data_IF_696301514532
#
_entry.id   IF_696301514532
#
_cell.length_a   1.000
_cell.length_b   1.000
_cell.length_c   1.000
_cell.angle_alpha   90.00
_cell.angle_beta   90.00
_cell.angle_gamma   90.00
#
_symmetry.space_group_name_H-M   'P 1'
#
loop_
_entity.id
_entity.type
_entity.pdbx_description
1 polymer ?
#
# COMPACT_ATOMS: atom_id res chain seq x y z
N UNK A 1 -10.87 -51.11 55.94
CA UNK A 1 -10.12 -50.44 56.06
C UNK A 1 -8.62 -50.31 55.20
N UNK A 2 -9.36 -50.62 53.69
CA UNK A 2 -7.87 -50.76 52.49
C UNK A 2 -8.20 -49.32 51.80
N UNK A 3 -9.76 -48.69 51.55
CA UNK A 3 -10.40 -48.19 50.55
C UNK A 3 -9.60 -46.30 51.10
N UNK A 4 -9.86 -46.09 52.70
CA UNK A 4 -9.16 -44.08 52.79
C UNK A 4 -8.06 -44.49 52.44
N UNK A 5 -7.11 -45.44 52.06
CA UNK A 5 -6.20 -44.91 51.50
C UNK A 5 -5.85 -44.77 50.01
N UNK A 6 -6.64 -45.49 49.54
CA UNK A 6 -6.57 -45.15 48.04
C UNK A 6 -6.98 -43.92 47.44
N UNK A 7 -8.24 -43.01 48.19
CA UNK A 7 -8.76 -41.85 47.98
C UNK A 7 -7.89 -41.01 48.09
N UNK A 8 -6.75 -40.97 49.36
CA UNK A 8 -5.86 -40.19 49.92
C UNK A 8 -5.09 -40.05 48.79
N UNK A 9 -4.68 -40.92 48.37
CA UNK A 9 -3.08 -41.20 47.17
C UNK A 9 -3.63 -40.81 45.99
N UNK A 10 -4.99 -40.73 45.44
CA UNK A 10 -5.28 -40.44 44.44
C UNK A 10 -6.13 -38.57 44.77
N UNK A 11 -6.03 -37.80 45.86
CA UNK A 11 -6.18 -36.87 46.11
C UNK A 11 -4.85 -35.89 45.66
N UNK A 12 -4.17 -36.65 46.74
CA UNK A 12 -2.69 -36.15 46.62
C UNK A 12 -1.74 -36.11 44.88
N UNK A 13 -2.27 -37.26 44.48
CA UNK A 13 -1.87 -37.06 43.08
C UNK A 13 -2.22 -36.13 42.16
N UNK A 14 -3.69 -35.98 42.19
CA UNK A 14 -4.15 -35.00 41.60
C UNK A 14 -3.97 -33.57 41.91
N UNK A 15 -3.44 -33.22 43.18
CA UNK A 15 -3.01 -32.27 43.83
C UNK A 15 -1.76 -31.72 43.28
N UNK A 16 -1.19 -32.72 43.06
CA UNK A 16 0.50 -32.62 42.19
C UNK A 16 0.23 -32.33 41.29
N UNK A 17 -0.18 -32.78 40.36
CA UNK A 17 -0.82 -32.73 38.85
C UNK A 17 -1.37 -31.51 38.69
N UNK A 18 -1.98 -31.12 39.66
CA UNK A 18 -2.82 -29.78 39.26
C UNK A 18 -1.72 -28.30 39.33
N UNK A 19 -1.04 -28.70 40.75
CA UNK A 19 0.06 -27.87 40.98
C UNK A 19 1.54 -27.71 39.82
N UNK A 20 1.63 -28.98 39.52
CA UNK A 20 2.68 -28.96 38.34
C UNK A 20 2.03 -28.39 37.15
N UNK A 21 0.85 -28.80 36.95
CA UNK A 21 0.37 -28.13 35.74
C UNK A 21 0.26 -25.99 35.53
N UNK A 22 -0.39 -25.75 36.60
CA UNK A 22 -0.25 -24.25 36.97
C UNK A 22 1.17 -23.63 36.87
N UNK A 23 2.21 -24.64 37.67
CA UNK A 23 3.79 -23.83 37.75
C UNK A 23 3.98 -24.14 36.45
N UNK A 24 3.59 -25.56 35.31
CA UNK A 24 4.19 -25.25 33.72
C UNK A 24 3.84 -23.92 33.41
N UNK A 25 2.37 -24.30 33.38
CA UNK A 25 1.48 -23.01 32.76
C UNK A 25 1.78 -21.05 32.78
N UNK A 26 2.59 -20.86 34.48
CA UNK A 26 3.05 -19.91 35.14
C UNK A 26 4.43 -19.40 34.21
N UNK A 27 5.60 -20.73 34.18
CA UNK A 27 6.43 -20.87 33.45
C UNK A 27 6.52 -20.72 31.81
N UNK A 28 5.74 -21.19 31.50
CA UNK A 28 5.14 -20.95 29.69
C UNK A 28 5.32 -19.55 29.33
N UNK A 29 3.93 -18.87 30.46
CA UNK A 29 3.56 -17.51 29.95
C UNK A 29 4.67 -16.36 30.65
N UNK A 30 5.71 -16.73 31.71
CA UNK A 30 6.63 -16.27 32.08
C UNK A 30 7.48 -16.63 30.94
N UNK A 31 7.97 -17.60 30.34
CA UNK A 31 8.88 -17.41 29.50
C UNK A 31 8.42 -16.84 27.55
N UNK A 32 7.18 -16.52 27.24
CA UNK A 32 6.65 -15.88 26.77
C UNK A 32 6.50 -14.72 26.91
N UNK A 33 6.52 -14.25 27.83
CA UNK A 33 6.85 -12.83 28.43
C UNK A 33 7.95 -11.83 28.36
N UNK A 34 9.12 -12.88 29.18
CA UNK A 34 10.17 -12.63 29.80
C UNK A 34 11.16 -12.91 28.13
N UNK A 35 11.29 -13.87 28.13
CA UNK A 35 11.94 -14.30 27.05
C UNK A 35 12.16 -13.89 25.67
N UNK A 36 11.46 -13.30 25.11
CA UNK A 36 10.58 -12.47 23.94
C UNK A 36 10.86 -13.27 23.18
N UNK A 37 10.86 -14.59 23.39
CA UNK A 37 10.74 -16.15 22.28
C UNK A 37 10.12 -15.53 20.74
N UNK A 38 10.47 -15.35 19.91
CA UNK A 38 10.35 -14.74 18.79
C UNK A 38 9.70 -16.20 17.93
N UNK A 39 8.24 -16.19 18.63
CA UNK A 39 7.59 -17.45 18.02
C UNK A 39 7.60 -17.48 16.47
N UNK A 40 7.92 -15.81 15.89
CA UNK A 40 7.68 -15.73 14.85
C UNK A 40 9.14 -15.96 14.23
N UNK A 41 8.94 -16.89 13.36
CA UNK A 41 9.81 -17.83 12.29
C UNK A 41 10.36 -16.34 11.93
N UNK A 42 11.32 -15.95 12.08
CA UNK A 42 12.30 -14.56 11.32
C UNK A 42 12.85 -15.66 9.97
N UNK A 43 11.70 -16.41 9.03
CA UNK A 43 12.61 -16.44 7.51
C UNK A 43 12.80 -15.24 7.60
N UNK A 44 14.41 -15.48 7.34
CA UNK A 44 15.15 -14.12 6.81
C UNK A 44 14.25 -13.29 6.29
N UNK A 45 14.18 -12.43 6.19
CA UNK A 45 13.70 -11.45 5.30
C UNK A 45 14.14 -11.58 4.06
N UNK A 46 13.50 -12.28 2.87
CA UNK A 46 14.56 -12.76 1.82
C UNK A 46 14.77 -11.58 1.37
N UNK A 47 16.15 -11.34 1.11
CA UNK A 47 16.42 -9.61 0.54
C UNK A 47 15.97 -9.91 -1.16
N UNK A 48 14.55 -9.72 -0.97
CA UNK A 48 13.78 -9.48 -2.22
C UNK A 48 14.19 -8.28 -2.73
N UNK A 49 15.29 -8.38 -3.90
CA UNK A 49 16.32 -7.80 -4.46
C UNK A 49 15.34 -6.31 -4.95
N UNK A 50 15.94 -5.41 -4.50
CA UNK A 50 15.17 -3.92 -4.69
C UNK A 50 14.60 -3.99 -5.86
N UNK A 51 13.29 -3.73 -6.15
CA UNK A 51 12.98 -4.22 -7.70
C UNK A 51 13.95 -3.05 -8.15
N UNK A 52 14.56 -3.30 -9.70
CA UNK A 52 15.59 -2.33 -10.21
C UNK A 52 14.53 -1.75 -11.60
N UNK A 53 13.92 -0.42 -10.71
CA UNK A 53 13.39 0.53 -11.45
C UNK A 53 13.41 2.03 -10.68
N UNK A 54 14.98 2.28 -10.51
CA UNK A 54 14.94 3.91 -11.06
C UNK A 54 13.91 4.39 -11.60
N UNK A 55 13.25 5.37 -11.15
CA UNK A 55 13.42 6.40 -11.85
C UNK A 55 14.69 7.21 -12.01
N UNK A 56 15.02 7.11 -13.20
CA UNK A 56 16.81 7.56 -13.37
C UNK A 56 17.53 7.63 -12.90
N UNK A 57 18.53 7.32 -11.97
CA UNK A 57 19.66 7.62 -11.54
C UNK A 57 20.57 9.00 -12.45
N UNK A 58 19.84 9.96 -13.15
CA UNK A 58 20.10 10.90 -13.58
C UNK A 58 20.97 11.88 -12.30
N UNK A 59 22.09 12.04 -12.02
CA UNK A 59 23.43 12.53 -11.28
C UNK A 59 22.75 14.10 -10.66
N UNK A 60 21.97 13.87 -9.91
CA UNK A 60 21.09 15.36 -9.20
C UNK A 60 22.46 16.20 -8.54
N UNK A 61 23.68 15.46 -8.37
CA UNK A 61 24.64 16.35 -8.36
C UNK A 61 25.62 16.94 -9.41
N UNK A 62 24.83 16.83 -10.48
CA UNK A 62 25.38 17.36 -12.08
C UNK A 62 24.66 18.89 -12.48
N UNK A 63 23.45 18.54 -12.24
CA UNK A 63 22.63 19.86 -12.15
C UNK A 63 21.70 20.22 -10.41
N UNK A 64 22.31 21.42 -10.14
CA UNK A 64 22.21 22.07 -9.11
C UNK A 64 20.88 22.23 -8.52
N UNK A 65 19.97 21.39 -8.77
CA UNK A 65 18.14 21.55 -9.33
C UNK A 65 17.66 20.82 -7.69
N UNK A 66 17.59 21.17 -6.80
CA UNK A 66 16.58 20.16 -5.91
C UNK A 66 15.35 19.89 -6.41
N UNK A 67 14.94 18.74 -6.68
CA UNK A 67 13.83 18.55 -6.82
C UNK A 67 13.22 17.70 -5.90
N UNK A 68 12.03 17.89 -5.42
CA UNK A 68 11.84 16.75 -4.52
C UNK A 68 11.37 15.04 -4.62
N UNK A 69 12.26 14.73 -4.47
CA UNK A 69 12.68 13.21 -4.71
C UNK A 69 11.90 12.38 -4.42
N UNK A 70 11.11 11.11 -5.23
CA UNK A 70 10.35 10.54 -5.05
C UNK A 70 11.07 9.06 -4.52
N UNK A 71 11.78 9.77 -3.60
CA UNK A 71 12.47 8.41 -2.74
C UNK A 71 12.10 7.50 -2.11
N UNK A 72 12.15 6.17 -2.24
CA UNK A 72 11.33 5.41 -1.69
C UNK A 72 10.37 4.83 -2.23
N UNK A 73 10.27 5.35 -3.52
CA UNK A 73 8.86 5.02 -4.74
C UNK A 73 9.13 4.36 -5.89
N UNK A 74 9.06 3.22 -6.02
CA UNK A 74 9.29 2.48 -7.05
C UNK A 74 8.09 1.70 -7.83
N UNK A 75 8.15 1.44 -9.11
CA UNK A 75 7.55 1.01 -10.27
C UNK A 75 7.28 -0.86 -10.35
N UNK A 76 6.83 -1.10 -10.05
CA UNK A 76 6.57 -2.45 -9.92
C UNK A 76 5.75 -3.50 -11.02
N UNK A 77 6.13 -4.42 -11.98
CA UNK A 77 5.25 -4.95 -13.10
C UNK A 77 4.86 -5.88 -12.54
N UNK A 78 5.17 -6.22 -11.30
CA UNK A 78 4.05 -7.31 -10.82
C UNK A 78 2.95 -6.78 -9.87
N UNK A 79 1.93 -7.57 -9.89
CA UNK A 79 0.98 -7.41 -9.41
C UNK A 79 0.41 -7.76 -7.62
N UNK A 80 1.43 -7.08 -7.15
CA UNK A 80 1.31 -7.74 -5.67
C UNK A 80 -0.06 -7.42 -5.12
N UNK A 81 -1.09 -7.29 -5.29
CA UNK A 81 -1.92 -6.90 -4.78
C UNK A 81 -3.41 -8.50 -4.91
N UNK A 82 -2.66 -9.47 -5.67
CA UNK A 82 -3.29 -10.75 -5.87
C UNK A 82 -2.47 -11.29 -6.86
N UNK A 83 -2.06 -12.24 -6.42
CA UNK A 83 -1.02 -13.25 -7.42
C UNK A 83 -1.91 -13.58 -8.27
N UNK A 84 -1.90 -13.84 -9.51
CA UNK A 84 -2.29 -14.55 -10.63
C UNK A 84 -2.37 -15.86 -9.95
N UNK A 85 -3.74 -16.50 -10.52
CA UNK A 85 -4.07 -17.87 -10.01
C UNK A 85 -3.37 -19.49 -9.87
N UNK A 86 -2.15 -19.29 -10.93
CA UNK A 86 -1.16 -20.45 -10.90
C UNK A 86 0.12 -20.37 -10.00
N UNK A 87 -0.20 -19.68 -8.64
CA UNK A 87 0.98 -19.46 -7.35
C UNK A 87 0.19 -19.60 -6.00
N UNK A 88 0.18 -21.09 -6.01
CA UNK A 88 -0.75 -21.45 -4.48
C UNK A 88 -0.27 -20.38 -3.48
N UNK A 89 0.93 -19.77 -3.40
CA UNK A 89 0.84 -18.87 -2.49
C UNK A 89 0.28 -17.67 -1.95
N UNK A 90 -0.24 -17.26 -1.00
CA UNK A 90 -0.56 -15.80 -0.53
C UNK A 90 0.65 -14.95 -1.02
N UNK A 91 0.00 -13.83 -1.53
CA UNK A 91 0.86 -12.64 -1.61
C UNK A 91 1.57 -12.04 -0.18
N UNK A 92 2.56 -11.83 -1.05
CA UNK A 92 4.07 -11.29 0.27
C UNK A 92 3.86 -9.74 0.23
N UNK A 93 3.11 -9.03 0.98
CA UNK A 93 3.50 -7.01 1.10
C UNK A 93 4.23 -6.91 2.42
N UNK A 94 5.32 -7.77 2.88
CA UNK A 94 5.81 -7.48 3.85
C UNK A 94 4.94 -7.48 4.99
N UNK A 95 5.61 -6.76 6.33
CA UNK A 95 5.03 -6.80 7.83
C UNK A 95 3.93 -5.79 7.92
N UNK A 96 4.06 -5.36 7.26
CA UNK A 96 2.67 -4.09 8.02
C UNK A 96 2.25 -3.40 6.34
N UNK A 97 1.08 -3.47 5.62
CA UNK A 97 1.31 -2.83 4.07
C UNK A 97 0.31 -1.80 4.25
N UNK A 98 0.16 -0.72 3.58
CA UNK A 98 -1.24 -0.10 2.95
C UNK A 98 -1.42 -0.85 1.78
N UNK A 99 -2.60 -0.98 0.88
CA UNK A 99 -2.85 -1.35 -0.11
C UNK A 99 -4.02 -0.65 -0.30
N UNK A 100 -3.64 0.16 -1.33
CA UNK A 100 -4.61 0.84 -2.16
C UNK A 100 -5.97 0.06 -2.95
N UNK A 101 -6.84 0.21 -2.42
CA UNK A 101 -7.82 -0.77 -3.11
C UNK A 101 -9.15 0.29 -3.99
N UNK A 102 -8.87 0.83 -5.56
CA UNK A 102 -9.50 1.38 -6.06
C UNK A 102 -10.82 0.73 -6.57
N UNK A 103 -11.44 -0.31 -6.23
CA UNK A 103 -12.58 -0.78 -6.49
C UNK A 103 -14.00 -0.43 -6.16
N UNK A 104 -14.11 0.71 -6.52
CA UNK A 104 -15.49 1.07 -6.53
C UNK A 104 -16.66 0.60 -6.25
N UNK A 105 -16.91 -0.59 -6.76
CA UNK A 105 -17.96 -1.65 -6.67
C UNK A 105 -18.49 -1.97 -4.78
N UNK A 106 -16.99 -2.01 -4.47
CA UNK A 106 -16.92 -1.90 -2.60
C UNK A 106 -18.26 -1.18 -2.21
N UNK A 107 -18.40 0.26 -2.92
CA UNK A 107 -19.47 1.09 -2.39
C UNK A 107 -20.56 0.52 -2.59
N UNK A 108 -20.87 0.46 -4.10
CA UNK A 108 -22.31 0.46 -4.51
C UNK A 108 -22.88 -0.92 -4.23
N UNK A 109 -22.17 -2.26 -3.95
CA UNK A 109 -22.85 -3.78 -3.76
C UNK A 109 -22.38 -3.63 -1.71
N UNK A 110 -21.91 -2.78 -1.15
CA UNK A 110 -21.65 -3.32 0.09
C UNK A 110 -21.20 -4.99 0.17
N UNK A 111 -20.37 -4.86 -0.54
CA UNK A 111 -19.47 -6.24 -0.37
C UNK A 111 -17.93 -6.06 -0.50
N UNK A 112 -17.09 -6.95 -0.26
CA UNK A 112 -15.56 -7.66 -1.03
C UNK A 112 -15.89 -8.18 -2.27
N UNK A 113 -16.45 -8.14 -3.57
CA UNK A 113 -16.60 -9.01 -4.85
C UNK A 113 -15.88 -9.20 -5.62
N UNK A 114 -15.78 -9.40 -6.09
CA UNK A 114 -14.79 -8.53 -7.59
C UNK A 114 -14.10 -10.04 -8.39
N UNK A 115 -13.58 -9.64 -9.83
CA UNK A 115 -13.13 -10.67 -10.47
C UNK A 115 -11.39 -9.86 -10.34
N UNK A 116 -10.44 -10.69 -10.63
CA UNK A 116 -9.16 -10.24 -11.56
C UNK A 116 -8.26 -10.44 -9.57
N UNK A 117 -6.93 -8.95 -9.97
CA UNK A 117 -6.72 -8.65 -8.70
C UNK A 117 -7.06 -8.46 -7.43
N UNK A 118 -8.25 -7.99 -7.40
CA UNK A 118 -8.67 -7.25 -6.46
C UNK A 118 -9.60 -8.47 -5.83
N UNK A 119 -10.25 -9.61 -7.03
CA UNK A 119 -10.98 -10.85 -6.13
C UNK A 119 -10.48 -11.75 -5.37
N UNK A 120 -9.02 -11.60 -5.78
CA UNK A 120 -7.84 -12.60 -5.61
C UNK A 120 -7.32 -11.84 -4.54
N UNK A 121 -7.28 -10.91 -4.12
CA UNK A 121 -6.84 -9.96 -2.79
C UNK A 121 -7.73 -10.08 -1.72
N UNK A 122 -8.94 -10.22 -1.61
CA UNK A 122 -10.16 -10.17 -0.96
C UNK A 122 -10.27 -11.67 -0.20
N UNK A 123 -9.82 -12.62 -1.79
CA UNK A 123 -9.96 -14.32 -1.17
C UNK A 123 -8.76 -14.45 -0.09
N UNK A 124 -7.71 -13.78 -0.53
CA UNK A 124 -6.10 -13.97 0.07
C UNK A 124 -5.99 -13.14 1.75
N UNK A 125 -6.74 -12.19 1.66
CA UNK A 125 -7.56 -11.60 2.86
C UNK A 125 -8.24 -12.12 4.07
N UNK A 126 -8.88 -13.41 3.36
CA UNK A 126 -10.08 -14.03 4.04
C UNK A 126 -11.13 -13.11 3.81
N UNK A 127 -11.75 -12.09 3.38
CA UNK A 127 -12.52 -10.80 3.51
C UNK A 127 -13.60 -11.19 1.91
N UNK A 128 -13.25 -11.93 1.25
CA UNK A 128 -14.39 -12.03 -0.06
C UNK A 128 -15.78 -12.22 0.30
N UNK A 129 -16.76 -11.45 -0.04
CA UNK A 129 -18.02 -11.81 0.74
C UNK A 129 -18.23 -11.41 1.39
N UNK A 130 -17.56 -10.32 2.24
CA UNK A 130 -18.03 -9.84 3.63
C UNK A 130 -18.12 -8.07 3.07
N UNK A 131 -19.12 -7.93 3.82
CA UNK A 131 -19.32 -6.11 3.85
C UNK A 131 -18.39 -5.07 5.04
N UNK A 132 -18.00 -4.55 3.75
CA UNK A 132 -16.69 -3.57 4.31
C UNK A 132 -17.08 -2.31 5.60
N UNK A 133 -18.74 -2.12 5.13
CA UNK A 133 -19.09 -0.93 6.20
C UNK A 133 -19.71 -1.75 7.82
N UNK A 134 -19.38 -3.31 8.07
CA UNK A 134 -19.98 -3.74 8.89
C UNK A 134 -18.68 -3.71 9.62
N UNK A 135 -17.73 -2.32 10.47
CA UNK A 135 -16.50 -2.28 10.78
C UNK A 135 -15.61 -2.02 10.27
N UNK A 136 -14.96 -2.08 9.34
CA UNK A 136 -13.62 -2.26 8.68
C UNK A 136 -13.59 -0.91 8.07
N UNK A 137 -14.69 -0.13 7.20
CA UNK A 137 -14.59 1.25 7.00
C UNK A 137 -15.42 2.15 6.94
N UNK A 138 -15.47 3.33 7.70
CA UNK A 138 -16.55 4.67 7.12
C UNK A 138 -17.27 4.54 5.66
N UNK A 139 -18.49 4.05 6.03
CA UNK A 139 -18.96 4.57 4.71
C UNK A 139 -19.31 6.29 4.29
N UNK A 140 -19.39 6.87 5.85
CA UNK A 140 -19.35 8.26 5.53
C UNK A 140 -18.13 8.87 4.87
N UNK A 141 -17.32 8.63 5.30
CA UNK A 141 -16.12 9.09 5.35
C UNK A 141 -15.67 8.87 3.75
N UNK A 142 -15.65 7.61 3.20
CA UNK A 142 -15.83 7.19 1.82
C UNK A 142 -16.50 7.93 0.86
N UNK A 143 -18.39 8.14 1.04
CA UNK A 143 -18.57 8.83 0.07
C UNK A 143 -18.32 10.55 0.22
N UNK A 144 -18.15 11.13 1.48
CA UNK A 144 -17.82 12.35 1.84
C UNK A 144 -16.56 13.04 1.35
N UNK A 145 -16.00 11.86 1.34
CA UNK A 145 -14.37 11.97 0.90
C UNK A 145 -13.98 11.53 -0.63
N UNK A 146 -14.36 10.29 -0.83
CA UNK A 146 -13.87 9.18 -2.05
C UNK A 146 -12.56 8.49 -1.78
N UNK A 147 -12.07 8.63 -0.14
CA UNK A 147 -11.37 7.68 -0.15
C UNK A 147 -11.66 7.68 1.28
N UNK A 148 -10.82 6.15 2.34
CA UNK A 148 -10.87 5.58 3.35
C UNK A 148 -10.57 4.73 3.44
N UNK A 149 -9.39 4.50 4.81
CA UNK A 149 -8.96 3.32 5.20
C UNK A 149 -9.52 2.33 6.20
N UNK A 150 -9.41 1.36 6.27
CA UNK A 150 -10.01 1.02 6.96
C UNK A 150 -9.25 0.67 8.32
N UNK A 151 -10.38 0.48 9.49
CA UNK A 151 -10.36 0.58 10.87
C UNK A 151 -9.48 -0.16 11.47
N UNK A 152 -9.10 -1.54 11.11
CA UNK A 152 -8.57 -3.01 11.10
C UNK A 152 -7.41 -3.26 10.44
N UNK A 153 -6.42 -4.02 10.96
CA UNK A 153 -5.76 -4.99 9.75
C UNK A 153 -6.27 -6.02 9.50
N UNK A 154 -6.55 -6.37 8.08
CA UNK A 154 -6.37 -7.65 7.71
C UNK A 154 -5.15 -8.59 7.30
N UNK A 155 -5.14 -9.33 8.44
CA UNK A 155 -4.33 -10.53 8.68
C UNK A 155 -3.79 -11.62 7.05
N UNK A 156 -2.62 -11.77 6.40
CA UNK A 156 -2.13 -12.66 6.18
C UNK A 156 -1.43 -13.83 6.31
N UNK A 157 -0.71 -14.94 5.82
CA UNK A 157 0.39 -15.94 6.51
C UNK A 157 0.99 -15.20 7.12
N UNK A 158 1.97 -13.44 6.54
CA UNK A 158 3.22 -13.26 6.51
C UNK A 158 2.43 -11.53 6.59
N UNK A 159 1.48 -10.89 6.79
CA UNK A 159 1.51 -9.47 6.52
C UNK A 159 0.61 -8.98 7.34
N UNK A 160 0.35 -7.78 7.92
CA UNK A 160 -0.95 -6.98 8.20
C UNK A 160 -1.50 -6.23 7.09
N UNK A 161 -2.30 -6.01 6.50
CA UNK A 161 -3.15 -5.31 5.45
C UNK A 161 -3.78 -3.97 6.03
N UNK A 162 -3.85 -3.26 5.76
CA UNK A 162 -4.71 -1.82 5.77
C UNK A 162 -5.15 -1.57 4.40
N UNK A 163 -6.63 -2.01 3.92
CA UNK A 163 -7.00 -1.44 2.98
C UNK A 163 -7.57 0.27 2.84
N UNK A 164 -6.23 0.81 2.23
CA UNK A 164 -7.13 2.11 1.85
C UNK A 164 -7.91 2.39 0.07
N UNK A 165 -9.35 2.19 0.84
CA UNK A 165 -10.13 2.72 -0.39
C UNK A 165 -10.28 4.05 -1.28
N UNK A 166 -10.17 3.94 -2.47
CA UNK A 166 -10.19 4.85 -3.12
C UNK A 166 -11.29 5.15 -4.62
N UNK A 167 -12.24 5.51 -4.34
CA UNK A 167 -13.44 5.72 -5.59
C UNK A 167 -12.37 6.47 -6.47
N UNK A 168 -12.24 5.34 -7.59
CA UNK A 168 -12.03 6.24 -9.39
C UNK A 168 -12.73 7.29 -9.52
N UNK A 169 -11.86 8.91 -9.67
CA UNK A 169 -13.09 9.61 -10.40
C UNK A 169 -13.17 9.59 -12.15
N UNK A 170 -14.50 9.96 -11.67
CA UNK A 170 -14.84 9.68 -13.27
C UNK A 170 -13.79 10.66 -14.30
N UNK A 171 -13.51 9.71 -14.84
CA UNK A 171 -12.39 10.89 -15.94
C UNK A 171 -12.88 10.48 -17.41
N UNK A 172 -12.35 11.52 -18.38
CA UNK A 172 -12.67 10.94 -19.72
C UNK A 172 -11.30 10.72 -20.38
N UNK A 173 -11.12 10.13 -21.24
CA UNK A 173 -9.75 9.53 -21.86
C UNK A 173 -9.52 10.60 -23.45
N UNK A 174 -10.42 11.41 -23.19
CA UNK A 174 -10.01 12.53 -24.81
C UNK A 174 -9.13 13.09 -24.85
N UNK A 175 -8.52 13.22 -26.27
CA UNK A 175 -7.35 14.18 -26.06
C UNK A 175 -7.77 16.02 -26.34
N UNK A 176 -8.76 16.03 -25.87
CA UNK A 176 -9.05 17.70 -25.38
C UNK A 176 -8.89 18.12 -24.44
N UNK A 177 -8.00 19.09 -24.63
CA UNK A 177 -7.25 20.03 -23.56
C UNK A 177 -7.89 20.57 -22.23
N UNK A 178 -8.89 20.61 -22.37
CA UNK A 178 -9.75 21.24 -21.25
C UNK A 178 -10.02 19.42 -20.23
N UNK A 179 -10.52 18.59 -21.33
CA UNK A 179 -10.92 17.36 -20.78
C UNK A 179 -9.96 16.74 -20.21
N UNK A 180 -9.17 16.90 -21.02
CA UNK A 180 -7.40 16.39 -19.84
C UNK A 180 -7.20 16.62 -18.91
N UNK A 181 -6.64 18.16 -18.95
CA UNK A 181 -6.91 18.78 -17.43
C UNK A 181 -7.52 18.62 -16.55
N UNK A 182 -9.46 18.35 -16.82
CA UNK A 182 -10.16 17.94 -15.53
C UNK A 182 -9.89 16.71 -15.21
N UNK A 183 -9.23 15.29 -16.43
CA UNK A 183 -8.89 13.90 -16.12
C UNK A 183 -7.58 14.19 -15.09
N UNK A 184 -6.64 15.15 -15.26
CA UNK A 184 -5.57 15.64 -14.10
C UNK A 184 -5.48 15.67 -13.36
N UNK A 185 -6.41 17.09 -13.04
CA UNK A 185 -6.70 17.47 -11.83
C UNK A 185 -7.96 16.33 -10.89
N UNK A 186 -8.79 15.66 -11.39
CA UNK A 186 -9.71 14.68 -11.01
C UNK A 186 -8.65 13.70 -10.00
N UNK A 187 -8.08 13.00 -10.86
CA UNK A 187 -6.82 12.00 -10.45
C UNK A 187 -5.65 12.72 -9.31
N UNK A 188 -5.36 13.99 -9.28
CA UNK A 188 -4.49 14.29 -8.61
C UNK A 188 -5.22 14.81 -7.21
N UNK A 189 -6.23 15.05 -7.19
CA UNK A 189 -7.26 15.12 -5.78
C UNK A 189 -7.52 14.19 -5.21
N UNK A 190 -7.47 12.41 -6.11
CA UNK A 190 -7.53 11.67 -5.51
C UNK A 190 -6.26 11.06 -4.90
N UNK A 191 -5.10 10.70 -5.48
CA UNK A 191 -3.48 11.06 -5.16
C UNK A 191 -3.81 11.70 -3.55
N UNK A 192 -3.91 13.10 -3.57
CA UNK A 192 -3.49 13.85 -2.49
C UNK A 192 -4.18 13.47 -1.46
N UNK A 193 -5.35 12.44 -1.63
CA UNK A 193 -6.35 12.09 -0.55
C UNK A 193 -5.60 10.71 0.02
N UNK A 194 -5.28 9.58 -0.51
CA UNK A 194 -4.38 8.59 -1.02
C UNK A 194 -3.40 8.90 -0.05
N UNK A 195 -2.38 10.18 0.00
CA UNK A 195 -0.87 10.22 0.06
C UNK A 195 -1.47 10.65 1.77
N UNK A 196 -2.72 11.94 2.29
CA UNK A 196 -2.41 11.91 3.53
C UNK A 196 -3.06 11.03 4.23
N UNK A 197 -4.10 10.02 3.51
CA UNK A 197 -5.00 9.08 4.86
C UNK A 197 -3.46 8.12 5.00
N UNK A 198 -2.71 7.80 4.13
CA UNK A 198 -1.26 6.97 4.35
C UNK A 198 -0.42 7.70 5.07
N UNK A 199 -0.19 8.96 5.25
CA UNK A 199 0.92 10.07 6.38
C UNK A 199 -0.18 9.67 7.49
N UNK A 200 -1.74 10.57 7.95
CA UNK A 200 -2.32 10.42 9.15
C UNK A 200 -2.12 8.76 9.84
N UNK A 201 -2.55 7.53 8.99
CA UNK A 201 -2.50 6.23 9.17
C UNK A 201 -1.08 6.06 10.12
N UNK A 202 0.18 6.82 9.26
CA UNK A 202 1.10 6.30 10.11
C UNK A 202 2.26 7.14 10.79
N UNK A 203 1.34 8.36 11.29
CA UNK A 203 1.66 9.12 12.05
C UNK A 203 0.66 8.64 13.42
N UNK A 204 -0.41 8.16 13.46
CA UNK A 204 -1.07 8.13 14.54
C UNK A 204 -1.53 6.60 14.73
N UNK A 205 -1.18 5.59 13.94
CA UNK A 205 -0.73 3.86 14.33
C UNK A 205 0.53 3.79 14.95
N UNK A 206 0.33 2.61 16.07
CA UNK A 206 1.44 2.01 16.98
C UNK A 206 1.82 1.23 15.48
N UNK A 207 0.60 0.62 14.60
CA UNK A 207 1.34 -0.69 13.46
C UNK A 207 1.92 0.39 12.43
N UNK A 208 2.78 1.00 12.46
CA UNK A 208 3.15 1.51 10.86
C UNK A 208 3.57 0.41 10.02
N UNK A 209 2.90 1.09 9.02
CA UNK A 209 2.93 0.60 7.47
C UNK A 209 4.55 0.99 7.31
N UNK A 210 5.24 -0.70 7.05
CA UNK A 210 6.13 -0.39 5.94
C UNK A 210 6.65 0.06 4.48
N UNK A 211 5.28 -0.76 3.90
CA UNK A 211 4.84 -0.64 2.61
C UNK A 211 3.77 -0.47 2.24
N UNK A 212 3.78 0.27 0.88
CA UNK A 212 2.62 1.05 0.44
C UNK A 212 2.36 0.37 -1.31
N UNK A 213 1.06 0.10 -0.95
CA UNK A 213 0.89 -0.61 -2.32
C UNK A 213 -0.38 0.36 -3.28
N UNK A 214 0.39 1.16 -4.76
CA UNK A 214 -0.29 1.78 -4.90
C UNK A 214 -0.89 1.42 -6.73
N UNK A 215 -1.77 0.42 -6.63
CA UNK A 215 -2.69 0.65 -8.09
C UNK A 215 -2.93 1.35 -9.25
N UNK A 216 -2.33 1.31 -10.70
CA UNK A 216 -3.66 2.24 -11.47
C UNK A 216 -5.55 2.20 -10.69
N UNK A 217 -5.55 3.18 -10.58
CA UNK A 217 -7.04 3.79 -10.12
C UNK A 217 -8.23 3.25 -11.02
N UNK A 218 -7.65 2.97 -12.19
CA UNK A 218 -8.76 2.27 -13.05
C UNK A 218 -8.24 0.97 -13.82
N UNK A 219 -9.14 0.04 -13.97
CA UNK A 219 -9.23 -0.76 -15.10
C UNK A 219 -8.70 -0.42 -16.47
N UNK A 220 -7.38 -0.44 -16.41
CA UNK A 220 -6.70 -0.26 -18.09
C UNK A 220 -6.73 -1.46 -18.61
N UNK A 221 -7.35 -2.96 -18.81
CA UNK A 221 -7.20 -4.31 -19.27
C UNK A 221 -8.22 -3.94 -20.69
N UNK A 222 -9.31 -3.19 -20.04
CA UNK A 222 -9.96 -3.13 -21.61
C UNK A 222 -9.96 -1.61 -21.94
N UNK A 223 -9.16 -1.03 -21.93
CA UNK A 223 -8.40 0.24 -22.68
C UNK A 223 -7.77 -0.32 -24.12
N UNK A 224 -8.32 0.41 -24.93
CA UNK A 224 -7.06 0.67 -26.00
C UNK A 224 -5.95 0.80 -26.26
N UNK A 225 -4.98 0.70 -26.70
CA UNK A 225 -3.52 1.08 -27.02
C UNK A 225 -3.55 2.62 -26.87
N UNK A 226 -4.50 3.44 -27.05
CA UNK A 226 -4.46 4.75 -27.28
C UNK A 226 -4.50 5.41 -26.08
N UNK A 227 -5.87 5.05 -25.43
CA UNK A 227 -6.53 5.10 -23.89
C UNK A 227 -5.66 4.33 -22.85
N UNK A 228 -4.86 3.66 -23.18
CA UNK A 228 -3.75 3.15 -22.11
C UNK A 228 -2.65 4.53 -21.56
N UNK A 229 -2.06 4.39 -23.48
CA UNK A 229 -0.99 5.46 -23.54
C UNK A 229 -1.44 6.50 -22.72
N UNK A 230 -2.71 7.84 -22.86
CA UNK A 230 -3.77 8.77 -22.43
C UNK A 230 -3.56 8.55 -21.47
N UNK A 231 -4.35 7.36 -20.45
CA UNK A 231 -4.36 7.45 -18.90
C UNK A 231 -3.39 7.17 -18.32
N UNK A 232 -1.76 6.72 -18.73
CA UNK A 232 -0.65 6.50 -18.29
C UNK A 232 -0.30 7.84 -18.37
N UNK A 233 -0.19 8.66 -19.31
CA UNK A 233 0.33 10.55 -19.01
C UNK A 233 -0.51 11.15 -17.63
N UNK A 234 -2.18 11.07 -17.97
CA UNK A 234 -3.07 11.43 -16.91
C UNK A 234 -2.35 11.07 -15.50
N UNK A 235 -1.73 9.61 -15.35
CA UNK A 235 -1.70 9.18 -14.18
C UNK A 235 -0.46 9.39 -13.61
N UNK A 236 0.87 9.88 -14.21
CA UNK A 236 2.18 10.30 -14.24
C UNK A 236 2.11 11.74 -13.78
N UNK A 237 1.20 12.83 -14.95
CA UNK A 237 1.09 13.53 -14.62
C UNK A 237 0.45 14.14 -13.35
N UNK A 238 -0.73 13.20 -12.86
CA UNK A 238 -1.77 13.82 -11.51
C UNK A 238 -0.94 13.03 -10.25
N UNK A 239 -0.47 12.51 -10.95
CA UNK A 239 0.58 11.68 -9.69
C UNK A 239 1.68 12.72 -9.04
N UNK A 240 2.48 13.14 -9.86
CA UNK A 240 3.81 13.79 -9.83
C UNK A 240 3.30 15.30 -9.44
N UNK A 241 2.00 16.25 -9.86
CA UNK A 241 1.38 17.14 -9.06
C UNK A 241 1.01 16.68 -7.97
N UNK A 242 0.42 15.94 -7.86
CA UNK A 242 0.02 15.39 -5.91
C UNK A 242 1.15 15.27 -5.12
N UNK A 243 2.58 14.73 -5.51
CA UNK A 243 3.50 14.41 -4.82
C UNK A 243 4.35 15.88 -4.78
N UNK A 244 4.22 16.49 -5.68
CA UNK A 244 4.71 18.06 -5.16
C UNK A 244 4.19 19.30 -4.73
N UNK A 245 2.89 18.97 -4.74
CA UNK A 245 1.55 19.41 -3.78
C UNK A 245 1.61 19.53 -2.13
N UNK A 246 2.12 17.98 -2.15
CA UNK A 246 1.98 17.10 -1.06
C UNK A 246 3.32 17.45 -0.27
N UNK A 247 4.48 17.45 -0.68
CA UNK A 247 5.58 17.84 -0.15
C UNK A 247 5.89 19.09 0.37
N UNK A 248 4.82 20.24 -0.65
CA UNK A 248 4.69 21.47 -0.30
C UNK A 248 6.23 22.50 0.01
N UNK A 249 6.76 21.52 -1.16
CA UNK A 249 8.41 22.83 -1.44
C UNK A 249 9.29 22.06 -0.78
N UNK A 250 9.48 21.05 0.40
CA UNK A 250 10.56 20.48 1.05
C UNK A 250 11.51 19.81 0.21
N UNK A 251 12.41 19.73 0.83
CA UNK A 251 13.15 18.83 -0.01
C UNK A 251 13.07 16.81 1.11
N UNK A 252 12.27 16.71 1.27
CA UNK A 252 12.18 15.21 1.85
C UNK A 252 11.87 14.83 0.96
N UNK A 253 11.82 13.07 0.99
CA UNK A 253 11.53 12.18 -0.04
C UNK A 253 9.90 12.00 0.78
N UNK A 254 9.28 11.49 -0.57
CA UNK A 254 7.73 10.75 -0.54
C UNK A 254 7.68 9.84 1.09
N UNK A 255 8.58 9.18 0.90
CA UNK A 255 8.74 7.92 2.12
C UNK A 255 9.18 8.26 3.36
N UNK A 256 9.81 9.69 3.50
CA UNK A 256 10.42 10.14 4.66
C UNK A 256 9.22 11.12 5.38
N UNK A 257 8.09 11.70 4.58
CA UNK A 257 7.04 12.22 5.15
C UNK A 257 6.34 11.27 5.21
N UNK A 258 5.60 10.48 4.27
CA UNK A 258 5.00 9.31 4.58
C UNK A 258 5.15 8.29 5.81
N UNK A 259 6.37 8.36 6.07
CA UNK A 259 7.25 7.31 7.03
C UNK A 259 6.91 5.73 6.72
N UNK A 260 6.79 5.70 5.19
CA UNK A 260 6.77 4.57 4.54
C UNK A 260 8.07 3.88 3.83
N UNK A 261 8.77 3.05 3.92
CA UNK A 261 10.01 3.15 3.93
C UNK A 261 10.11 2.31 1.83
N UNK A 262 8.95 1.75 1.64
CA UNK A 262 8.54 1.06 0.67
C UNK A 262 7.38 1.41 -0.18
N UNK A 263 7.48 2.42 -0.99
CA UNK A 263 6.03 3.03 -2.00
C UNK A 263 6.22 2.22 -2.98
N UNK A 264 5.38 1.01 -3.29
CA UNK A 264 5.31 0.88 -5.16
C UNK A 264 4.02 0.87 -5.72
N UNK A 265 4.08 1.64 -7.02
CA UNK A 265 3.05 1.80 -7.81
C UNK A 265 3.42 0.74 -8.46
N UNK A 266 1.98 -0.29 -8.31
CA UNK A 266 1.36 -1.97 -9.04
C UNK A 266 1.17 -1.22 -10.61
N UNK A 267 1.80 -1.79 -11.67
CA UNK A 267 1.56 -1.24 -13.03
C UNK A 267 0.55 -3.04 -13.74
N UNK A 268 0.89 -4.34 -12.63
CA UNK A 268 0.12 -5.67 -13.14
C UNK A 268 1.42 -5.82 -14.42
N UNK A 269 1.74 -5.52 -15.44
CA UNK A 269 2.68 -6.09 -16.47
C UNK A 269 3.99 -5.03 -16.91
N UNK A 270 4.88 -5.61 -17.67
CA UNK A 270 5.94 -4.67 -17.95
C UNK A 270 5.97 -3.88 -18.95
N UNK A 271 5.21 -4.38 -19.96
CA UNK A 271 4.85 -3.00 -20.82
C UNK A 271 4.20 -1.79 -20.06
N UNK A 272 3.26 -1.76 -19.32
CA UNK A 272 1.99 -0.79 -18.43
C UNK A 272 3.46 -0.30 -17.66
N UNK A 273 4.01 -0.76 -16.93
CA UNK A 273 5.52 0.02 -16.08
C UNK A 273 6.55 0.64 -17.02
N UNK A 274 6.70 0.09 -17.95
CA UNK A 274 7.64 0.47 -18.87
C UNK A 274 7.08 2.19 -19.63
N UNK A 275 6.00 1.80 -19.99
CA UNK A 275 4.96 2.69 -20.89
C UNK A 275 4.98 3.97 -19.58
N UNK A 276 4.95 3.59 -18.07
CA UNK A 276 4.67 4.45 -16.79
C UNK A 276 5.92 5.39 -16.94
N UNK A 277 7.15 4.61 -17.12
CA UNK A 277 8.70 4.91 -16.66
C UNK A 277 8.83 6.02 -17.98
N UNK A 278 8.41 6.04 -19.10
CA UNK A 278 8.35 6.79 -19.88
C UNK A 278 7.60 8.30 -19.70
N UNK A 279 6.49 7.84 -19.49
CA UNK A 279 5.19 8.93 -19.11
C UNK A 279 5.79 10.13 -18.07
N UNK A 280 6.60 9.27 -16.76
CA UNK A 280 7.32 10.62 -16.04
C UNK A 280 8.40 11.10 -15.94
N UNK A 281 9.62 9.90 -16.91
CA UNK A 281 10.97 10.77 -17.69
C UNK A 281 10.15 12.37 -18.42
N UNK A 282 9.20 12.36 -18.96
CA UNK A 282 8.32 13.68 -20.28
C UNK A 282 8.07 14.40 -19.25
N UNK A 283 7.62 14.37 -17.45
CA UNK A 283 6.88 14.94 -16.90
C UNK A 283 8.20 16.01 -16.01
N UNK A 284 9.02 14.54 -15.64
CA UNK A 284 10.10 15.58 -15.38
C UNK A 284 10.92 16.30 -15.63
N UNK A 285 11.31 16.02 -17.21
CA UNK A 285 11.90 16.53 -18.11
C UNK A 285 11.14 17.67 -18.66
N UNK A 286 9.86 18.19 -18.79
CA UNK A 286 9.36 19.48 -18.87
C UNK A 286 9.35 20.33 -17.67
N UNK A 287 9.63 19.97 -16.49
CA UNK A 287 9.69 21.01 -15.41
C UNK A 287 11.30 21.12 -15.00
N UNK A 288 12.09 20.50 -15.37
CA UNK A 288 13.95 20.62 -15.29
C UNK A 288 14.13 21.67 -16.63
N UNK A 289 13.17 22.11 -17.98
CA UNK A 289 13.50 23.10 -19.14
C UNK A 289 12.81 24.20 -18.65
N UNK A 290 11.36 24.04 -17.77
CA UNK A 290 10.83 25.23 -17.84
C UNK A 290 11.95 26.21 -16.16
N UNK A 291 12.62 25.23 -15.21
CA UNK A 291 13.33 26.13 -14.62
C UNK A 291 15.23 25.97 -15.05
N UNK A 292 15.52 25.64 -16.03
CA UNK A 292 16.38 26.54 -16.54
C UNK A 292 16.32 27.65 -17.28
N UNK A 293 15.25 27.54 -18.00
CA UNK A 293 14.33 28.90 -18.68
C UNK A 293 14.38 29.75 -17.60
N UNK A 294 13.78 29.82 -16.82
CA UNK A 294 13.67 30.65 -15.33
C UNK A 294 14.88 31.23 -15.20
N UNK A 295 15.77 29.66 -15.06
CA UNK A 295 17.17 30.72 -13.90
C UNK A 295 18.02 31.58 -15.48
N UNK A 296 17.53 31.15 -16.35
CA UNK A 296 18.42 31.64 -17.92
C UNK A 296 17.69 33.55 -17.61
N UNK A 297 16.66 33.41 -18.07
CA UNK A 297 15.83 34.67 -17.73
C UNK A 297 16.00 35.51 -16.78
N UNK A 298 16.01 34.87 -15.49
CA UNK A 298 16.68 35.56 -14.22
C UNK A 298 18.14 36.29 -14.03
N UNK A 299 19.14 35.71 -15.08
CA UNK A 299 20.28 35.85 -15.13
C UNK A 299 20.73 37.24 -16.18
N UNK A 300 19.39 37.11 -17.00
CA UNK A 300 19.48 38.41 -18.08
C UNK A 300 18.57 39.81 -17.83
N UNK A 301 18.41 39.89 -16.42
CA UNK A 301 18.03 41.06 -15.66
C UNK A 301 19.06 41.94 -15.17
#
# INVERSE_FOLDING_TARGET
>A
MKEDSMLGRRLWTALLLGTAFSLFSLLLLFALCVCNLPLWHRKEAVKVALPRSFFTEVNAGLLSVNYPRMGGCYLSSKNLLGRDEDDLGAPIWGDTAIVVDPNGRVVSRRIYDGSGIFGVMYKSLKIYGRNPFRGYVSMNALLQNGAALSAISFSSYASQVFLLHATPPRISLSCDPKESLHACKALKKQFLMILRLAEFHNNSSPFKATNMYIPFLHDVENFTAKEREQYVNFFANAFHMAVMQFLNGTDRSLSDVLKIPDIRICCGSLAMRDMLELAFDREFKRYYSSAEAELQSGIAR
#
